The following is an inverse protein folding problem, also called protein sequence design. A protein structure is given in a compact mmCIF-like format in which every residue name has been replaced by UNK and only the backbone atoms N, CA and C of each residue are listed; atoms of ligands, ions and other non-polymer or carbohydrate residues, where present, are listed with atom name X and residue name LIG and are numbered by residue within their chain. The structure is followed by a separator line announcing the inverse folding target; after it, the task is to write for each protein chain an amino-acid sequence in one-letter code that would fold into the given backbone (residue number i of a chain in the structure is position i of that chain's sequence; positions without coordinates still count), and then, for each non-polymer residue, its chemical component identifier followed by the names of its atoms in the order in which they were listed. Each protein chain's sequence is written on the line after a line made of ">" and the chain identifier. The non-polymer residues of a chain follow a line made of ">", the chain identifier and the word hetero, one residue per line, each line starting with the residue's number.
data_IF_058042374388
#
_entry.id   IF_058042374388
#
_cell.length_a   1.000
_cell.length_b   1.000
_cell.length_c   1.000
_cell.angle_alpha   90.00
_cell.angle_beta   90.00
_cell.angle_gamma   90.00
#
_symmetry.space_group_name_H-M   'P 1'
#
loop_
_entity.id
_entity.type
_entity.pdbx_description
1 polymer ?
#
# COMPACT_ATOMS: atom_id res chain seq x y z
N UNK A 1 -3.62 1.25 16.10
CA UNK A 1 -3.29 1.63 14.58
C UNK A 1 -3.20 0.79 13.75
N UNK A 2 -1.62 -0.12 13.53
CA UNK A 2 -1.21 -1.04 12.31
C UNK A 2 -2.55 -2.00 12.40
N UNK A 3 -2.92 -2.74 13.52
CA UNK A 3 -3.77 -3.94 14.07
C UNK A 3 -5.19 -3.60 12.94
N UNK A 4 -5.58 -2.37 13.29
CA UNK A 4 -6.62 -1.58 12.81
C UNK A 4 -7.04 -1.68 11.01
N UNK A 5 -6.00 -1.15 10.79
CA UNK A 5 -5.32 -1.16 9.64
C UNK A 5 -5.56 -2.59 8.47
N UNK A 6 -4.96 -3.56 9.26
CA UNK A 6 -4.37 -4.86 8.83
C UNK A 6 -5.80 -5.56 8.76
N UNK A 7 -7.04 -5.53 10.04
CA UNK A 7 -7.93 -6.02 9.79
C UNK A 7 -8.69 -5.45 8.63
N UNK A 8 -8.83 -4.44 8.59
CA UNK A 8 -9.41 -3.46 7.45
C UNK A 8 -9.04 -4.06 5.82
N UNK A 9 -7.02 -4.42 5.55
CA UNK A 9 -6.86 -4.68 4.64
C UNK A 9 -7.24 -6.44 4.51
N UNK A 10 -7.24 -7.07 5.30
CA UNK A 10 -7.83 -8.61 5.44
C UNK A 10 -9.21 -8.55 5.38
N UNK A 11 -9.85 -7.50 5.72
CA UNK A 11 -11.35 -7.81 5.70
C UNK A 11 -12.19 -7.60 4.27
N UNK A 12 -11.44 -6.93 3.23
CA UNK A 12 -11.77 -6.29 1.96
C UNK A 12 -11.15 -7.38 0.90
N UNK A 13 -9.56 -7.45 1.11
CA UNK A 13 -9.10 -8.46 0.07
C UNK A 13 -9.06 -10.13 -0.01
N UNK A 14 -9.08 -10.11 -1.21
CA UNK A 14 -9.15 -12.06 -1.43
C UNK A 14 -7.85 -12.13 -2.26
N UNK A 15 -7.33 -13.36 -2.01
CA UNK A 15 -6.83 -14.11 -3.22
C UNK A 15 -7.17 -13.56 -4.66
N UNK A 16 -5.78 -13.24 -5.15
CA UNK A 16 -5.87 -12.19 -6.51
C UNK A 16 -6.47 -11.31 -7.05
N UNK A 17 -6.81 -10.51 -5.18
CA UNK A 17 -7.48 -8.93 -5.67
C UNK A 17 -5.57 -8.44 -5.66
N UNK A 18 -5.86 -7.07 -6.00
CA UNK A 18 -4.70 -6.18 -6.21
C UNK A 18 -4.83 -4.93 -5.06
N UNK A 19 -3.79 -4.77 -4.22
CA UNK A 19 -3.50 -3.66 -3.31
C UNK A 19 -2.25 -2.70 -4.07
N UNK A 20 -2.86 -1.56 -3.82
CA UNK A 20 -2.01 -0.06 -4.49
C UNK A 20 -1.98 0.79 -3.74
N UNK A 21 -0.63 1.40 -2.71
CA UNK A 21 -0.60 2.18 -2.80
C UNK A 21 0.49 3.57 -3.45
N UNK A 22 -0.76 4.40 -3.17
CA UNK A 22 0.09 6.08 -3.76
C UNK A 22 0.44 7.21 -3.15
N UNK A 23 0.97 6.71 -2.32
CA UNK A 23 1.78 7.82 -1.24
C UNK A 23 3.21 7.19 -1.54
N UNK A 24 3.48 6.01 -2.17
CA UNK A 24 5.13 5.58 -1.54
C UNK A 24 4.66 4.29 -0.69
N UNK A 25 6.20 3.80 -0.22
CA UNK A 25 5.98 2.55 0.78
C UNK A 25 5.29 3.03 1.98
N UNK A 26 4.15 2.43 2.38
CA UNK A 26 3.69 2.42 3.91
C UNK A 26 4.68 2.88 4.84
N UNK A 27 4.28 3.02 6.26
CA UNK A 27 5.76 2.75 7.13
C UNK A 27 5.73 1.43 7.86
N UNK A 28 6.96 0.96 8.22
CA UNK A 28 7.71 -0.04 8.60
C UNK A 28 6.99 -1.45 9.02
N UNK A 29 5.99 -0.75 9.89
CA UNK A 29 5.28 -2.52 10.54
C UNK A 29 4.12 -2.71 9.69
N UNK A 30 3.83 -2.05 8.59
CA UNK A 30 2.68 -2.13 7.12
C UNK A 30 3.79 -3.53 6.58
N UNK A 31 4.81 -3.25 6.42
CA UNK A 31 5.68 -4.12 5.25
C UNK A 31 5.33 -5.69 5.76
N UNK A 32 5.39 -5.68 7.04
CA UNK A 32 5.11 -7.57 7.45
C UNK A 32 3.94 -8.13 7.43
N UNK A 33 2.82 -6.76 7.11
CA UNK A 33 1.71 -7.53 6.99
C UNK A 33 1.16 -7.23 5.76
N UNK A 34 1.83 -6.40 4.40
CA UNK A 34 1.90 -6.61 3.34
C UNK A 34 2.65 -7.67 2.95
N UNK A 35 3.94 -8.45 3.29
CA UNK A 35 4.79 -8.98 2.70
C UNK A 35 6.16 -8.62 1.96
N UNK A 36 6.39 -7.36 2.36
CA UNK A 36 7.58 -6.84 1.81
C UNK A 36 8.62 -7.37 2.45
N UNK A 37 8.36 -7.64 4.08
CA UNK A 37 9.38 -8.04 4.49
C UNK A 37 9.57 -9.42 5.88
N UNK A 38 9.93 -10.31 5.78
CA UNK A 38 9.49 -11.58 6.66
C UNK A 38 8.84 -11.90 6.24
N UNK A 39 8.73 -13.72 6.48
CA UNK A 39 8.16 -14.66 5.79
C UNK A 39 7.19 -15.56 7.30
N UNK A 40 6.50 -16.42 6.81
CA UNK A 40 5.86 -17.30 7.64
C UNK A 40 4.95 -16.44 8.59
N UNK A 41 4.48 -15.78 8.18
CA UNK A 41 3.43 -15.11 9.63
C UNK A 41 1.88 -14.82 8.88
N UNK A 42 1.44 -15.24 7.45
CA UNK A 42 0.40 -14.74 6.89
C UNK A 42 0.36 -13.39 6.50
N UNK A 43 0.83 -13.04 5.44
CA UNK A 43 1.16 -11.55 5.00
C UNK A 43 -0.16 -12.06 3.70
N UNK A 44 -0.54 -10.55 3.52
CA UNK A 44 -1.51 -10.76 2.10
C UNK A 44 -0.83 -11.57 1.11
N UNK A 45 0.07 -11.26 0.88
CA UNK A 45 0.98 -12.23 -0.29
C UNK A 45 0.92 -13.70 -0.25
N UNK A 46 1.07 -14.08 1.23
CA UNK A 46 1.24 -15.05 1.05
C UNK A 46 -0.68 -15.64 1.17
N UNK A 47 -1.51 -14.67 1.24
CA UNK A 47 -2.89 -14.97 0.57
C UNK A 47 -2.98 -14.62 -0.74
N UNK A 48 -1.92 -14.63 -1.86
CA UNK A 48 -2.21 -14.27 -2.63
C UNK A 48 -2.37 -12.83 -3.40
N UNK A 49 -2.49 -12.53 -2.19
CA UNK A 49 -2.73 -10.41 -2.87
C UNK A 49 -1.43 -9.79 -3.41
N UNK A 50 -1.88 -9.31 -4.53
CA UNK A 50 -1.11 -8.64 -5.17
C UNK A 50 -0.43 -7.29 -4.84
N UNK A 51 0.81 -6.69 -4.15
CA UNK A 51 0.56 -5.35 -4.20
C UNK A 51 1.77 -4.20 -5.09
N UNK A 52 1.38 -3.57 -5.41
CA UNK A 52 1.91 -1.96 -6.03
C UNK A 52 2.00 -1.07 -5.06
N UNK A 53 3.35 -0.24 -5.44
CA UNK A 53 3.07 1.15 -4.66
C UNK A 53 3.50 2.26 -6.07
N UNK A 54 3.55 3.59 -5.90
CA UNK A 54 3.60 4.54 -6.61
C UNK A 54 4.23 5.96 -6.03
N UNK A 55 5.72 5.89 -5.82
CA UNK A 55 6.18 7.16 -5.26
C UNK A 55 5.43 8.23 -5.43
N UNK A 56 5.57 9.21 -4.77
CA UNK A 56 4.94 10.86 -4.89
C UNK A 56 5.95 11.32 -5.62
N UNK A 57 5.40 12.85 -6.45
CA UNK A 57 6.24 13.52 -6.99
C UNK A 57 7.37 14.19 -6.35
N UNK A 58 8.43 14.43 -7.22
CA UNK A 58 9.47 15.77 -5.91
C UNK A 58 8.91 16.58 -5.08
N UNK A 59 7.48 17.20 -5.37
CA UNK A 59 6.81 17.88 -4.70
C UNK A 59 5.88 17.39 -3.58
N UNK A 60 6.05 16.19 -3.66
CA UNK A 60 5.30 15.44 -2.50
C UNK A 60 3.37 15.23 -2.76
N UNK A 61 3.73 15.29 -4.37
CA UNK A 61 1.97 15.12 -4.38
C UNK A 61 1.92 13.90 -5.05
N UNK A 62 0.79 13.19 -5.39
CA UNK A 62 0.49 12.09 -6.07
C UNK A 62 0.50 12.34 -7.48
N UNK A 63 1.44 11.08 -8.02
CA UNK A 63 1.92 11.86 -9.81
C UNK A 63 0.47 11.01 -10.74
N UNK A 64 -0.34 11.51 -11.12
CA UNK A 64 -1.72 11.90 -11.65
C UNK A 64 -1.77 10.68 -12.46
N UNK A 65 -0.66 11.33 -13.69
CA UNK A 65 -0.44 10.20 -14.76
C UNK A 65 0.15 8.68 -14.45
N UNK A 66 1.05 8.67 -13.47
CA UNK A 66 1.30 7.59 -13.10
C UNK A 66 0.18 6.74 -12.58
N UNK A 67 -0.26 7.40 -11.77
CA UNK A 67 -1.71 6.71 -11.23
C UNK A 67 -2.62 6.08 -11.91
N UNK A 68 -3.11 6.88 -13.18
CA UNK A 68 -3.84 6.48 -14.35
C UNK A 68 -3.04 4.87 -14.45
N UNK A 69 -2.19 4.75 -15.85
CA UNK A 69 -1.11 3.80 -15.86
C UNK A 69 -1.64 2.76 -14.47
N UNK A 70 -0.99 2.86 -13.37
CA UNK A 70 -1.47 2.02 -12.63
C UNK A 70 -2.66 1.47 -11.99
N UNK A 71 -3.56 2.13 -12.35
CA UNK A 71 -4.47 1.67 -12.43
C UNK A 71 -5.76 1.00 -13.71
N UNK A 72 -4.83 0.77 -14.59
CA UNK A 72 -5.51 0.27 -15.85
C UNK A 72 -5.46 -1.25 -15.86
N UNK A 73 -4.74 -1.95 -15.01
CA UNK A 73 -4.76 -3.38 -14.01
C UNK A 73 -6.28 -2.96 -13.30
N UNK A 74 -6.80 -4.49 -12.60
CA UNK A 74 -8.21 -4.00 -11.85
C UNK A 74 -7.28 -4.44 -10.51
N UNK A 75 -7.59 -3.03 -9.42
CA UNK A 75 -7.26 -2.55 -8.38
C UNK A 75 -8.84 -2.61 -7.37
N UNK A 76 -8.13 -4.12 -6.68
CA UNK A 76 -9.18 -3.50 -5.48
C UNK A 76 -9.85 -2.31 -4.18
N UNK A 77 -8.03 -1.98 -3.71
CA UNK A 77 -8.31 -1.63 -2.79
C UNK A 77 -6.77 -0.21 -3.40
N UNK A 78 -7.08 0.87 -2.39
CA UNK A 78 -6.43 1.86 -2.69
C UNK A 78 -5.50 2.30 -1.13
N UNK A 79 -4.33 2.67 -0.95
CA UNK A 79 -3.94 2.80 0.00
C UNK A 79 -3.51 4.33 -0.03
N UNK A 80 -4.06 4.61 0.95
CA UNK A 80 -3.55 6.63 0.83
C UNK A 80 -2.61 7.02 2.36
N UNK A 81 -1.57 7.10 2.79
CA UNK A 81 -1.06 7.12 3.95
C UNK A 81 -0.90 8.91 3.93
N UNK A 82 -2.20 9.43 5.04
CA UNK A 82 -1.59 10.79 4.97
C UNK A 82 -0.74 11.51 5.49
N UNK A 83 -0.40 10.84 6.56
CA UNK A 83 0.99 11.48 7.61
C UNK A 83 2.41 11.07 6.99
N UNK A 84 3.73 12.27 7.09
CA UNK A 84 4.45 11.71 6.32
C UNK A 84 5.44 10.39 7.60
N UNK A 85 4.66 10.09 8.18
CA UNK A 85 5.90 9.53 9.51
C UNK A 85 7.05 10.02 9.69
N UNK A 86 8.10 9.03 9.45
CA UNK A 86 9.26 9.54 9.31
C UNK A 86 9.58 9.76 7.46
N UNK A 87 9.11 9.73 6.60
CA UNK A 87 9.46 10.10 5.68
C UNK A 87 9.67 11.56 5.10
N UNK A 88 11.01 12.15 4.49
CA UNK A 88 10.92 13.28 4.41
C UNK A 88 9.84 14.25 3.20
N UNK A 89 9.30 14.60 3.58
CA UNK A 89 8.07 14.94 2.89
C UNK A 89 6.87 15.37 3.71
N UNK A 90 5.99 16.47 3.17
CA UNK A 90 4.37 17.42 4.24
C UNK A 90 4.10 15.71 4.22
N UNK A 91 3.22 16.32 5.21
CA UNK A 91 1.34 15.20 5.53
C UNK A 91 0.76 15.65 3.93
N UNK A 92 -0.25 14.92 3.83
CA UNK A 92 -0.85 15.27 2.79
C UNK A 92 -2.05 15.72 3.38
#
# INVERSE_FOLDING_TARGET
>A
GTHAITAALFGVLRPGDRLLSITGRPYDTLEEVIGLRGSGQGSLAEFGIHYDELELTADGRVDEPALADALSPVTRMVLIQRSCGYSWRPSL
#
